data_IF_404532107522
#
_entry.id   IF_404532107522
#
_cell.length_a   1.000
_cell.length_b   1.000
_cell.length_c   1.000
_cell.angle_alpha   90.00
_cell.angle_beta   90.00
_cell.angle_gamma   90.00
#
_symmetry.space_group_name_H-M   'P 1'
#
loop_
_entity.id
_entity.type
_entity.pdbx_description
1 polymer ?
#
# COMPACT_ATOMS: atom_id res chain seq x y z
N UNK A 1 -20.94 9.81 5.37
CA UNK A 1 -19.98 10.03 5.10
C UNK A 1 -18.81 8.88 4.45
N UNK A 2 -18.34 8.40 3.34
CA UNK A 2 -17.57 7.51 3.51
C UNK A 2 -15.94 7.61 3.77
N UNK A 3 -15.63 6.60 4.58
CA UNK A 3 -14.65 6.63 5.63
C UNK A 3 -13.45 5.67 4.55
N UNK A 4 -11.96 6.00 4.97
CA UNK A 4 -11.24 4.85 4.19
C UNK A 4 -9.86 4.81 4.65
N UNK A 5 -9.44 3.57 4.79
CA UNK A 5 -7.92 2.89 5.23
C UNK A 5 -7.21 3.34 4.26
N UNK A 6 -5.89 3.66 4.16
CA UNK A 6 -4.37 4.00 3.57
C UNK A 6 -3.53 3.28 4.22
N UNK A 7 -2.28 2.65 3.46
CA UNK A 7 -1.54 2.04 3.88
C UNK A 7 0.20 2.23 2.44
N UNK A 8 1.02 1.77 2.97
CA UNK A 8 2.31 2.47 2.54
C UNK A 8 3.00 0.90 2.45
N UNK A 9 3.63 0.66 1.11
CA UNK A 9 4.47 -0.54 1.06
C UNK A 9 5.56 -0.03 0.68
N UNK A 10 7.05 -0.69 1.02
CA UNK A 10 7.98 -0.10 1.10
C UNK A 10 8.77 -1.10 0.03
N UNK A 11 9.27 -1.23 -0.90
CA UNK A 11 10.24 -2.00 -1.05
C UNK A 11 11.67 -1.81 -1.93
N UNK A 12 12.76 -2.53 -1.41
CA UNK A 12 14.02 -2.26 -2.09
C UNK A 12 13.96 -2.74 -3.69
N UNK A 13 14.09 -1.75 -4.32
CA UNK A 13 14.68 -2.46 -6.32
C UNK A 13 16.18 -3.20 -6.15
N UNK A 14 16.90 -2.79 -4.74
CA UNK A 14 18.56 -3.61 -4.73
C UNK A 14 18.73 -4.98 -4.42
N UNK A 15 16.96 -4.96 -3.50
CA UNK A 15 16.51 -6.10 -2.64
C UNK A 15 15.96 -7.77 -3.88
N UNK A 16 16.60 -8.56 -4.55
CA UNK A 16 16.35 -9.36 -5.12
C UNK A 16 14.82 -10.20 -4.34
N UNK A 17 15.05 -9.88 -2.80
CA UNK A 17 14.05 -10.92 -1.66
C UNK A 17 12.99 -9.84 -1.88
N UNK A 18 13.20 -8.58 -1.74
CA UNK A 18 11.94 -7.57 -2.21
C UNK A 18 11.58 -7.40 -3.08
N UNK A 19 11.69 -7.35 -4.22
CA UNK A 19 11.01 -7.71 -5.28
C UNK A 19 10.62 -8.85 -5.83
N UNK A 20 10.85 -10.13 -5.43
CA UNK A 20 10.54 -11.18 -5.86
C UNK A 20 8.86 -11.17 -4.90
N UNK A 21 9.31 -10.79 -3.81
CA UNK A 21 8.10 -10.83 -2.76
C UNK A 21 6.88 -9.94 -2.96
N UNK A 22 7.16 -8.59 -4.30
CA UNK A 22 6.35 -7.84 -4.15
C UNK A 22 4.95 -8.57 -5.34
N UNK A 23 4.86 -8.98 -6.57
CA UNK A 23 3.74 -9.44 -6.74
C UNK A 23 2.90 -10.16 -5.53
N UNK A 24 3.12 -10.86 -5.08
CA UNK A 24 2.53 -11.42 -3.87
C UNK A 24 1.75 -10.88 -2.85
N UNK A 25 2.33 -9.87 -2.16
CA UNK A 25 2.00 -9.18 -1.27
C UNK A 25 1.01 -8.27 -1.78
N UNK A 26 1.11 -7.62 -3.43
CA UNK A 26 0.32 -6.39 -4.07
C UNK A 26 -0.80 -7.54 -4.74
N UNK A 27 -1.04 -8.67 -4.54
CA UNK A 27 -1.55 -9.59 -4.88
C UNK A 27 -2.77 -9.89 -3.30
N UNK A 28 -2.37 -10.29 -1.98
CA UNK A 28 -2.59 -10.59 -1.29
C UNK A 28 -3.84 -8.70 -0.24
N UNK A 29 -2.87 -8.08 -0.58
CA UNK A 29 -3.62 -6.72 -0.29
C UNK A 29 -4.80 -6.02 -0.96
N UNK A 30 -4.63 -6.40 -2.75
CA UNK A 30 -5.56 -6.61 -3.76
C UNK A 30 -7.05 -7.68 -3.15
N UNK A 31 -6.66 -8.66 -3.06
CA UNK A 31 -8.02 -9.52 -2.31
C UNK A 31 -8.19 -9.14 -1.06
N UNK A 32 -7.23 -8.24 -0.28
CA UNK A 32 -8.16 -7.90 0.96
C UNK A 32 -8.80 -6.14 0.76
N UNK A 33 -8.80 -5.98 -0.63
CA UNK A 33 -9.70 -5.05 -1.21
C UNK A 33 -9.15 -3.10 -1.15
N UNK A 34 -7.52 -3.62 -1.15
CA UNK A 34 -7.00 -2.77 -1.23
C UNK A 34 -6.72 -2.45 -2.26
N UNK A 35 -6.52 -1.45 -3.05
CA UNK A 35 -5.72 -0.60 -4.15
C UNK A 35 -4.76 0.16 -4.62
N UNK A 36 -4.51 0.35 -5.40
CA UNK A 36 -2.72 0.58 -5.70
C UNK A 36 -3.53 2.00 -6.03
N UNK A 37 -3.30 3.37 -5.21
CA UNK A 37 -3.22 4.81 -5.60
C UNK A 37 -2.06 5.22 -6.11
N UNK A 38 -1.12 5.20 -5.87
CA UNK A 38 0.30 6.09 -6.14
C UNK A 38 1.27 4.66 -6.13
N UNK A 39 2.25 4.98 -7.04
CA UNK A 39 3.87 3.93 -7.09
C UNK A 39 4.96 5.61 -6.97
N UNK A 40 5.38 5.76 -5.80
CA UNK A 40 6.78 6.70 -6.15
C UNK A 40 8.06 5.94 -5.39
N UNK A 41 9.39 6.75 -6.22
CA UNK A 41 10.76 5.92 -6.68
C UNK A 41 10.90 7.06 -5.67
N UNK A 42 11.01 7.00 -4.14
CA UNK A 42 11.72 7.79 -3.18
C UNK A 42 13.29 7.39 -3.26
N UNK A 43 14.17 8.59 -3.87
CA UNK A 43 15.64 8.61 -3.52
C UNK A 43 15.74 9.96 -2.44
N UNK A 44 15.98 8.85 -1.25
CA UNK A 44 16.70 9.80 0.02
C UNK A 44 18.68 10.14 -0.82
N UNK A 45 18.54 11.60 -0.93
CA UNK A 45 19.77 12.27 -0.91
C UNK A 45 20.72 11.97 0.01
N UNK A 46 21.93 10.93 -0.22
CA UNK A 46 23.26 10.63 0.85
C UNK A 46 22.30 9.46 1.35
N UNK A 47 21.95 8.33 1.32
CA UNK A 47 22.11 6.94 2.20
C UNK A 47 21.30 5.98 1.26
N UNK A 48 21.93 4.93 1.04
CA UNK A 48 21.42 3.85 0.60
C UNK A 48 20.46 3.56 0.13
N UNK A 49 19.83 3.29 -1.41
CA UNK A 49 18.63 2.60 -2.27
C UNK A 49 17.87 3.49 -1.88
N UNK A 50 17.39 3.42 -3.62
CA UNK A 50 15.89 4.73 -4.34
C UNK A 50 15.10 3.42 -3.69
N UNK A 51 14.26 3.53 -2.64
CA UNK A 51 12.84 2.78 -2.36
C UNK A 51 11.66 3.22 -3.39
N UNK A 52 10.72 1.58 -3.82
CA UNK A 52 9.74 1.86 -4.12
C UNK A 52 8.59 2.06 -3.21
N UNK A 53 7.97 3.26 -2.72
CA UNK A 53 6.26 3.23 -2.17
C UNK A 53 5.60 2.98 -2.89
N UNK A 54 4.60 2.43 -2.61
CA UNK A 54 3.08 1.95 -2.77
C UNK A 54 1.93 2.38 -2.27
N UNK A 55 1.55 3.22 -2.15
CA UNK A 55 0.67 3.72 -1.74
C UNK A 55 -0.99 2.85 -2.33
N UNK A 56 -1.82 2.65 -0.86
CA UNK A 56 -2.90 1.77 -1.04
C UNK A 56 -3.85 2.54 -0.29
N UNK A 57 -5.09 2.19 -1.11
CA UNK A 57 -6.75 2.87 -0.40
C UNK A 57 -7.50 1.48 -0.69
N UNK A 58 -8.72 2.00 0.75
CA UNK A 58 -9.70 0.83 1.17
C UNK A 58 -10.81 1.64 1.61
N UNK A 59 -12.22 1.19 0.90
CA UNK A 59 -13.25 1.86 1.78
C UNK A 59 -13.26 0.89 2.96
N UNK A 60 -13.52 1.60 3.94
CA UNK A 60 -13.56 0.54 5.49
C UNK A 60 -15.01 0.25 5.63
N UNK A 61 -15.13 -1.13 5.57
CA UNK A 61 -16.06 -1.49 6.32
C UNK A 61 -17.11 -0.98 7.26
N UNK A 62 -17.02 0.01 7.97
CA UNK A 62 -17.49 0.92 9.19
C UNK A 62 -18.30 2.08 8.21
N UNK A 63 -18.97 1.83 7.51
CA UNK A 63 -20.25 2.46 7.24
C UNK A 63 -21.78 1.98 7.00
N UNK A 64 -22.07 1.55 8.03
CA UNK A 64 -23.25 0.75 7.88
C UNK A 64 -23.92 0.26 9.45
N UNK A 65 -23.09 1.01 10.73
CA UNK A 65 -23.92 0.69 12.12
C UNK A 65 -24.24 2.14 12.72
N UNK A 66 -24.10 3.37 11.88
CA UNK A 66 -24.10 4.13 13.12
C UNK A 66 -25.01 5.37 12.89
N UNK A 67 -26.45 4.85 12.52
CA UNK A 67 -27.39 5.24 12.30
C UNK A 67 -29.22 4.52 12.51
N UNK A 68 -29.01 4.15 13.73
CA UNK A 68 -29.89 3.29 14.67
C UNK A 68 -29.77 2.74 15.96
N UNK A 69 -29.81 4.43 16.79
CA UNK A 69 -30.07 4.37 17.95
C UNK A 69 -31.00 5.58 18.61
#
# INVERSE_FOLDING_TARGET
MKTYENEVMTFDPLSAKSMNSMPDKLREWGQAGFKVVSVVHANAEGRAGSNIHVFLTRESASGEEEDAA
#
